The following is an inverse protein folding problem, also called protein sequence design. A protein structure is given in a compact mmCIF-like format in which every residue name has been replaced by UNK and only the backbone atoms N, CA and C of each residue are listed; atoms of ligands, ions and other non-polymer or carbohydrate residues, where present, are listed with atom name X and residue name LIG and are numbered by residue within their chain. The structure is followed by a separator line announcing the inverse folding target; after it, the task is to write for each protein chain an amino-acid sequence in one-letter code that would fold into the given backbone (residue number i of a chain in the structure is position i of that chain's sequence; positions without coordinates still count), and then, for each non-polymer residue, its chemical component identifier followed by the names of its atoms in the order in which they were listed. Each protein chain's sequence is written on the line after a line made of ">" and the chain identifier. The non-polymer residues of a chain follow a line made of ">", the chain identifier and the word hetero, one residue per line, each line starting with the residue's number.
data_IF_580756064369
#
_entry.id   IF_580756064369
#
_cell.length_a   1.000
_cell.length_b   1.000
_cell.length_c   1.000
_cell.angle_alpha   90.00
_cell.angle_beta   90.00
_cell.angle_gamma   90.00
#
_symmetry.space_group_name_H-M   'P 1'
#
loop_
_entity.id
_entity.type
_entity.pdbx_description
1 polymer ?
#
# COMPACT_ATOMS: atom_id res chain seq x y z
N UNK A 1 -40.24 -25.08 11.76
CA UNK A 1 -39.86 -23.94 10.55
C UNK A 1 -39.25 -23.12 11.78
N UNK A 2 -38.26 -23.10 12.16
CA UNK A 2 -36.92 -22.61 12.68
C UNK A 2 -36.61 -21.28 11.85
N UNK A 3 -37.09 -20.10 12.45
CA UNK A 3 -36.71 -19.05 11.45
C UNK A 3 -34.98 -18.72 11.38
N UNK A 4 -35.00 -19.01 10.08
CA UNK A 4 -33.04 -18.51 9.74
C UNK A 4 -32.71 -17.41 9.87
N UNK A 5 -31.88 -17.55 11.24
CA UNK A 5 -31.63 -15.70 10.83
C UNK A 5 -30.52 -15.17 10.06
N UNK A 6 -30.85 -14.23 9.18
CA UNK A 6 -30.30 -13.40 8.32
C UNK A 6 -29.31 -13.56 8.25
N UNK A 7 -27.98 -13.72 7.50
CA UNK A 7 -26.71 -14.07 7.20
C UNK A 7 -26.07 -12.49 7.73
N UNK A 8 -25.24 -12.62 8.39
CA UNK A 8 -24.32 -10.86 9.01
C UNK A 8 -24.15 -10.09 7.47
N UNK A 9 -24.94 -9.32 7.85
CA UNK A 9 -24.42 -8.42 6.64
C UNK A 9 -22.37 -8.19 7.00
N UNK A 10 -21.94 -8.05 5.41
CA UNK A 10 -20.50 -8.17 5.13
C UNK A 10 -19.88 -6.81 5.65
N UNK A 11 -18.62 -7.43 6.55
CA UNK A 11 -18.17 -6.29 6.91
C UNK A 11 -17.72 -5.35 6.05
N UNK A 12 -18.37 -4.07 5.62
CA UNK A 12 -17.88 -3.21 4.51
C UNK A 12 -16.19 -2.96 5.13
N UNK A 13 -15.18 -3.78 4.43
CA UNK A 13 -13.90 -3.07 4.69
C UNK A 13 -13.80 -1.46 3.60
N UNK A 14 -13.15 -0.88 3.87
CA UNK A 14 -13.10 0.60 2.85
C UNK A 14 -12.53 -0.04 1.89
N UNK A 15 -12.32 1.00 0.79
CA UNK A 15 -12.48 0.59 -0.54
C UNK A 15 -10.90 0.15 -0.72
N UNK A 16 -9.63 0.42 -0.02
CA UNK A 16 -8.25 -0.57 -0.12
C UNK A 16 -8.72 -2.07 0.94
N UNK A 17 -9.95 -2.51 0.93
CA UNK A 17 -10.00 -3.63 2.01
C UNK A 17 -9.77 -4.91 1.21
N UNK A 18 -8.61 -5.68 1.84
CA UNK A 18 -8.12 -6.82 1.46
C UNK A 18 -6.75 -5.89 0.93
N UNK A 19 -6.47 -5.41 0.68
CA UNK A 19 -4.82 -4.96 0.30
C UNK A 19 -4.17 -4.86 1.17
N UNK A 20 -2.70 -5.86 0.78
CA UNK A 20 -1.86 -5.19 1.86
C UNK A 20 -0.59 -4.58 1.20
N UNK A 21 -0.71 -3.16 2.03
CA UNK A 21 0.54 -2.23 1.53
C UNK A 21 1.82 -1.67 2.15
N UNK A 22 2.40 -2.23 1.65
CA UNK A 22 4.07 -1.73 2.24
C UNK A 22 4.31 -0.41 2.44
N UNK A 23 4.18 0.37 3.48
CA UNK A 23 5.29 1.62 4.02
C UNK A 23 6.54 1.67 4.26
N UNK A 24 7.26 2.47 3.50
CA UNK A 24 8.97 2.02 3.98
C UNK A 24 9.34 3.37 4.84
N UNK A 25 8.29 4.04 5.12
CA UNK A 25 8.89 5.19 5.79
C UNK A 25 9.59 4.76 7.39
N UNK A 26 10.33 5.78 8.15
CA UNK A 26 10.62 5.13 9.54
C UNK A 26 9.56 5.12 10.45
N UNK A 27 9.25 3.95 11.05
CA UNK A 27 8.86 3.90 11.96
C UNK A 27 7.98 4.97 13.05
N UNK A 28 8.76 5.58 13.18
CA UNK A 28 8.46 7.00 14.24
C UNK A 28 7.56 8.13 13.49
N UNK A 29 7.67 8.09 11.76
CA UNK A 29 6.99 8.46 10.77
C UNK A 29 6.04 8.45 9.85
N UNK A 30 5.56 7.06 10.70
CA UNK A 30 4.33 6.02 9.52
C UNK A 30 3.70 6.14 10.10
N UNK A 31 3.29 6.24 11.26
CA UNK A 31 1.73 6.63 12.24
C UNK A 31 0.64 7.10 11.32
N UNK A 32 0.34 8.44 10.42
CA UNK A 32 -0.39 8.69 10.41
C UNK A 32 -0.70 8.22 8.73
N UNK A 33 0.28 7.84 8.46
CA UNK A 33 0.21 7.17 6.60
C UNK A 33 -0.39 5.82 7.20
N UNK A 34 0.14 4.98 7.95
CA UNK A 34 -0.47 3.72 8.44
C UNK A 34 -1.82 3.73 8.95
N UNK A 35 -2.17 4.83 9.76
CA UNK A 35 -3.71 4.76 10.14
C UNK A 35 -4.55 5.65 9.11
N UNK A 36 -3.96 6.30 7.95
CA UNK A 36 -5.00 6.58 6.90
C UNK A 36 -5.25 5.68 5.72
N UNK A 37 -4.60 4.63 6.07
CA UNK A 37 -4.64 3.38 5.08
C UNK A 37 -5.20 2.18 5.09
N UNK A 38 -5.35 2.05 6.91
CA UNK A 38 -5.85 1.10 7.79
C UNK A 38 -7.45 2.01 8.07
N UNK A 39 -7.73 3.14 8.06
CA UNK A 39 -9.10 3.79 7.84
C UNK A 39 -9.84 3.73 6.64
N UNK A 40 -9.03 3.32 5.53
CA UNK A 40 -9.40 2.83 4.08
C UNK A 40 -9.84 1.34 4.09
N UNK A 41 -9.17 0.75 5.03
CA UNK A 41 -9.53 -0.62 5.11
C UNK A 41 -8.38 -2.02 4.55
N UNK A 42 -6.94 -0.98 4.22
CA UNK A 42 -5.43 -1.77 4.20
C UNK A 42 -5.28 -2.56 5.18
N UNK A 43 -4.18 -3.74 5.23
CA UNK A 43 -3.47 -4.01 5.68
C UNK A 43 -2.07 -3.35 5.96
N UNK A 44 -1.84 -2.42 6.36
CA UNK A 44 -0.62 -1.82 6.36
C UNK A 44 0.78 -2.12 7.03
N UNK A 45 1.90 -2.50 6.62
CA UNK A 45 2.71 -3.40 6.82
C UNK A 45 4.03 -2.61 6.69
N UNK A 46 4.39 -2.39 7.74
CA UNK A 46 5.81 -1.29 7.84
C UNK A 46 6.77 -1.94 7.78
N UNK A 47 7.76 -1.62 6.78
CA UNK A 47 9.10 -2.08 5.88
C UNK A 47 10.16 -0.92 6.19
N UNK A 48 10.34 -0.08 7.40
CA UNK A 48 11.03 0.88 7.06
C UNK A 48 12.51 0.79 6.64
N UNK A 49 12.97 1.29 5.28
CA UNK A 49 13.71 1.00 4.33
C UNK A 49 15.06 2.44 4.54
N UNK A 50 14.93 3.37 5.39
CA UNK A 50 15.68 4.39 6.15
C UNK A 50 15.63 4.63 7.15
N UNK A 51 16.50 5.35 7.63
CA UNK A 51 17.08 5.54 9.18
C UNK A 51 17.89 7.18 9.13
N UNK A 52 17.36 8.15 9.77
CA UNK A 52 17.11 9.40 9.94
C UNK A 52 18.27 9.30 10.88
N UNK A 53 19.61 9.85 11.01
CA UNK A 53 20.57 10.01 12.34
C UNK A 53 20.91 11.13 11.85
N UNK A 54 22.14 11.68 13.00
CA UNK A 54 22.87 12.97 13.12
C UNK A 54 23.90 12.87 12.12
N UNK A 55 24.25 14.20 11.89
CA UNK A 55 24.91 14.55 10.96
C UNK A 55 26.27 13.94 11.42
N UNK A 56 27.51 13.84 10.60
CA UNK A 56 28.92 13.38 11.46
C UNK A 56 29.70 14.67 12.16
N UNK A 57 28.99 16.01 12.06
CA UNK A 57 29.54 16.37 13.14
C UNK A 57 29.13 16.56 14.83
N UNK A 58 28.02 15.63 15.22
CA UNK A 58 26.79 15.72 16.27
C UNK A 58 26.36 16.47 15.97
N UNK A 59 25.83 17.22 15.49
CA UNK A 59 25.09 18.57 14.60
C UNK A 59 25.77 19.86 15.61
N UNK A 60 27.29 19.78 15.73
CA UNK A 60 28.11 21.46 16.36
C UNK A 60 27.94 22.19 15.18
N UNK A 61 27.50 22.31 13.91
CA UNK A 61 27.52 23.15 12.90
C UNK A 61 26.18 24.05 12.87
N UNK A 62 25.16 23.11 13.19
CA UNK A 62 23.89 24.14 13.18
C UNK A 62 23.53 24.44 14.36
N UNK A 63 24.26 23.85 15.79
CA UNK A 63 24.27 24.23 16.89
C UNK A 63 24.77 25.83 16.85
N UNK A 64 26.05 26.05 16.52
CA UNK A 64 26.93 27.05 16.24
C UNK A 64 26.38 27.82 15.14
N UNK A 65 25.26 27.66 14.26
CA UNK A 65 25.24 28.39 12.66
C UNK A 65 23.84 29.25 13.68
N UNK A 66 23.19 28.97 14.59
CA UNK A 66 21.88 29.23 15.03
C UNK A 66 22.38 30.43 16.05
N UNK A 67 23.31 29.73 16.62
CA UNK A 67 23.61 31.14 17.68
C UNK A 67 24.07 32.29 17.24
N UNK A 68 24.44 32.42 16.23
CA UNK A 68 25.17 33.80 15.58
C UNK A 68 23.81 34.61 15.09
N UNK A 69 22.83 33.91 14.60
CA UNK A 69 21.65 34.56 14.01
C UNK A 69 21.35 35.81 14.79
N UNK A 70 20.89 36.67 14.01
CA UNK A 70 20.20 38.28 15.05
C UNK A 70 19.05 38.75 13.60
N UNK A 71 18.27 40.00 14.59
CA UNK A 71 17.46 40.38 13.83
C UNK A 71 17.71 40.54 12.31
N UNK A 72 16.36 40.11 11.41
CA UNK A 72 16.72 40.58 10.46
C UNK A 72 17.04 38.84 9.65
N UNK A 73 17.93 37.99 10.38
CA UNK A 73 17.86 36.36 9.52
C UNK A 73 16.89 35.72 10.04
N UNK A 74 17.50 34.28 8.96
CA UNK A 74 16.12 33.56 8.70
C UNK A 74 16.84 32.31 9.26
N UNK A 75 16.24 31.11 9.84
CA UNK A 75 15.93 30.16 9.67
C UNK A 75 15.27 29.06 8.23
N UNK A 76 15.51 28.56 7.36
CA UNK A 76 15.45 27.71 6.51
C UNK A 76 15.02 26.13 6.76
N UNK A 77 14.07 25.92 6.12
CA UNK A 77 13.90 24.29 6.70
C UNK A 77 13.06 23.24 5.44
N UNK A 78 13.54 22.65 5.21
CA UNK A 78 12.68 22.19 3.72
C UNK A 78 12.31 20.53 4.18
N UNK A 79 11.98 20.27 5.44
CA UNK A 79 11.94 18.82 5.92
C UNK A 79 11.44 18.74 7.09
N UNK A 80 10.32 18.26 7.59
CA UNK A 80 10.31 18.08 9.10
C UNK A 80 11.62 17.43 9.65
N UNK A 81 11.70 16.67 9.17
CA UNK A 81 13.01 16.43 9.87
C UNK A 81 14.32 17.43 10.27
N UNK A 82 14.16 18.10 9.61
CA UNK A 82 14.92 19.45 9.65
C UNK A 82 14.35 20.29 10.65
N UNK A 83 13.18 20.75 10.78
CA UNK A 83 12.82 21.01 12.10
C UNK A 83 12.25 20.56 13.19
N UNK A 84 12.69 18.97 13.49
CA UNK A 84 13.05 18.47 14.74
C UNK A 84 14.18 18.84 14.97
N UNK A 85 15.45 18.55 14.24
CA UNK A 85 16.55 18.62 14.42
C UNK A 85 16.74 20.36 15.05
N UNK A 86 16.42 21.34 14.06
CA UNK A 86 16.43 22.71 14.86
C UNK A 86 16.14 23.19 15.86
N UNK A 87 14.84 22.27 16.14
CA UNK A 87 14.38 22.30 18.02
C UNK A 87 15.01 22.14 18.46
N UNK A 88 15.83 20.70 18.26
CA UNK A 88 16.51 19.63 19.84
C UNK A 88 17.58 20.95 19.60
N UNK A 89 18.51 21.23 18.83
CA UNK A 89 19.63 22.30 18.19
C UNK A 89 19.24 23.19 19.54
N UNK A 90 17.81 23.92 19.51
CA UNK A 90 17.85 24.99 20.08
C UNK A 90 17.66 24.58 21.24
N UNK A 91 16.96 23.38 22.17
CA UNK A 91 16.38 22.93 23.13
C UNK A 91 15.89 23.67 23.84
N UNK A 92 15.59 24.19 25.34
CA UNK A 92 15.10 25.48 25.61
C UNK A 92 14.94 27.00 25.42
N UNK A 93 16.06 27.13 24.21
CA UNK A 93 16.69 28.39 23.75
C UNK A 93 15.70 28.77 22.59
N UNK A 94 15.07 29.73 23.21
CA UNK A 94 14.42 30.65 21.75
C UNK A 94 15.18 31.11 20.95
N UNK A 95 14.93 31.11 19.80
CA UNK A 95 15.28 31.98 18.87
C UNK A 95 15.64 33.21 19.03
N UNK A 96 16.83 33.78 18.73
CA UNK A 96 16.91 35.46 18.99
C UNK A 96 16.20 36.54 18.79
N UNK A 97 15.44 37.51 19.08
CA UNK A 97 14.37 38.33 18.55
C UNK A 97 14.58 39.42 17.28
N UNK A 98 13.99 39.24 16.35
CA UNK A 98 13.80 39.13 15.04
C UNK A 98 14.36 38.16 14.01
N UNK A 99 15.16 37.23 14.53
CA UNK A 99 14.78 35.66 13.22
C UNK A 99 13.45 35.23 13.38
N UNK A 100 13.71 34.82 11.76
CA UNK A 100 12.33 34.26 11.80
C UNK A 100 12.40 32.90 10.88
N UNK A 101 11.55 31.89 10.40
CA UNK A 101 11.61 30.97 10.13
C UNK A 101 10.73 30.91 8.70
N UNK A 102 11.77 30.02 7.87
CA UNK A 102 10.62 29.35 6.69
C UNK A 102 10.70 28.40 6.54
N UNK A 103 9.65 27.58 6.45
CA UNK A 103 9.25 26.39 5.69
C UNK A 103 8.57 25.77 4.34
N UNK A 104 9.30 24.78 3.54
CA UNK A 104 8.68 24.16 2.50
C UNK A 104 7.68 24.07 2.24
N UNK A 105 6.72 23.68 3.16
CA UNK A 105 5.40 23.18 2.80
C UNK A 105 4.47 23.18 4.60
N UNK A 106 3.03 22.63 4.06
CA UNK A 106 2.37 22.71 5.32
C UNK A 106 2.91 21.58 5.99
N UNK A 107 3.17 20.07 6.02
CA UNK A 107 3.97 19.44 6.64
C UNK A 107 5.09 19.62 7.82
N UNK A 108 5.82 20.56 7.15
CA UNK A 108 7.02 20.93 7.50
C UNK A 108 6.74 22.34 8.92
N UNK A 109 5.63 23.06 8.36
CA UNK A 109 5.14 23.62 9.10
C UNK A 109 4.65 23.23 10.52
N UNK A 110 3.89 22.03 9.90
CA UNK A 110 2.86 21.67 11.16
C UNK A 110 4.03 21.22 12.40
N UNK A 111 4.93 20.25 11.53
CA UNK A 111 5.99 19.68 12.50
C UNK A 111 7.02 21.01 13.84
N UNK A 112 7.15 21.52 12.69
CA UNK A 112 8.08 23.30 13.53
C UNK A 112 7.14 23.37 14.70
N UNK A 113 5.52 23.98 14.01
CA UNK A 113 4.88 24.45 15.34
C UNK A 113 4.61 23.65 16.09
N UNK A 114 4.14 22.01 16.26
CA UNK A 114 4.31 21.38 17.70
C UNK A 114 5.24 21.25 18.14
N UNK A 115 6.89 21.76 17.83
CA UNK A 115 8.03 21.59 18.65
C UNK A 115 7.89 23.11 18.88
N UNK A 116 7.22 23.59 18.73
CA UNK A 116 7.66 25.76 19.43
C UNK A 116 8.64 26.23 18.72
N UNK A 117 8.33 25.78 17.58
CA UNK A 117 9.42 26.98 16.33
C UNK A 117 8.00 27.38 15.80
N UNK A 118 8.07 28.98 15.48
CA UNK A 118 7.01 29.75 14.95
C UNK A 118 7.73 29.51 13.27
N UNK A 119 6.43 29.71 12.37
CA UNK A 119 6.88 29.98 11.52
C UNK A 119 6.28 31.16 11.07
N UNK A 120 7.15 31.75 10.05
CA UNK A 120 7.03 33.51 9.57
C UNK A 120 6.70 33.41 8.16
N UNK A 121 7.20 32.13 7.28
CA UNK A 121 7.19 31.90 6.02
C UNK A 121 6.95 30.47 5.58
N UNK A 122 5.59 30.38 4.95
CA UNK A 122 5.33 28.75 4.13
C UNK A 122 4.47 29.51 2.58
N UNK A 123 5.57 28.92 1.48
CA UNK A 123 5.10 29.04 0.20
C UNK A 123 3.55 28.82 -0.21
N UNK A 124 3.27 29.19 -1.21
CA UNK A 124 1.72 28.46 -1.95
C UNK A 124 2.43 27.11 -2.54
N UNK A 125 3.34 27.31 -3.11
CA UNK A 125 3.67 26.08 -3.82
C UNK A 125 4.67 25.24 -3.13
N UNK A 126 4.41 24.01 -2.19
CA UNK A 126 5.05 23.66 -1.45
C UNK A 126 6.42 23.29 -2.10
N UNK A 127 7.38 23.83 -2.32
CA UNK A 127 8.53 23.13 -3.26
C UNK A 127 9.67 24.38 -2.99
N UNK A 128 10.92 23.93 -3.19
CA UNK A 128 12.35 24.61 -3.26
C UNK A 128 11.80 25.88 -4.06
N UNK A 129 11.66 25.87 -5.10
CA UNK A 129 11.58 27.34 -6.28
C UNK A 129 10.31 28.11 -5.51
N UNK A 130 9.29 27.65 -5.40
CA UNK A 130 7.74 28.12 -4.23
C UNK A 130 8.79 28.90 -3.33
N UNK A 131 9.27 28.39 -1.99
CA UNK A 131 10.11 28.93 -0.91
C UNK A 131 11.01 30.09 -1.66
N UNK A 132 11.45 29.68 -2.69
CA UNK A 132 12.51 30.41 -2.88
C UNK A 132 11.73 32.18 -3.81
N UNK A 133 11.01 31.94 -4.57
CA UNK A 133 9.88 32.82 -4.78
C UNK A 133 9.03 33.50 -3.98
N UNK A 134 9.12 32.93 -3.20
CA UNK A 134 8.26 33.53 -1.69
C UNK A 134 9.05 34.40 -0.77
N UNK A 135 10.28 34.03 -0.61
CA UNK A 135 11.39 34.47 0.21
C UNK A 135 11.39 36.42 -0.04
N UNK A 136 12.13 37.21 1.21
CA UNK A 136 12.25 38.35 0.88
C UNK A 136 12.98 38.87 0.66
N UNK A 137 13.30 40.49 0.14
CA UNK A 137 14.85 40.63 -0.27
C UNK A 137 15.29 40.89 1.28
N UNK A 138 16.65 40.53 0.71
CA UNK A 138 17.72 40.70 2.27
C UNK A 138 17.78 42.28 2.65
N UNK A 139 17.76 42.13 3.73
CA UNK A 139 17.77 44.01 4.76
C UNK A 139 19.34 44.36 3.95
N UNK A 140 18.96 45.84 3.24
CA UNK A 140 20.51 46.77 3.49
C UNK A 140 21.50 46.57 3.63
N UNK A 141 21.76 46.08 5.09
CA UNK A 141 23.17 45.69 6.01
C UNK A 141 23.54 44.36 5.51
N UNK A 142 22.89 43.50 4.72
CA UNK A 142 23.16 42.32 4.56
C UNK A 142 22.14 41.26 5.32
N UNK A 143 21.76 40.05 5.52
CA UNK A 143 21.07 39.32 5.85
C UNK A 143 21.51 37.81 5.49
N UNK A 144 21.36 37.10 6.77
CA UNK A 144 21.66 35.44 6.44
C UNK A 144 21.02 34.55 6.57
N UNK A 145 20.78 33.34 5.94
CA UNK A 145 19.83 32.36 5.84
C UNK A 145 20.70 31.12 6.61
N UNK A 146 20.16 30.47 7.45
CA UNK A 146 20.58 28.82 8.01
C UNK A 146 19.82 28.22 7.20
N UNK A 147 20.40 27.43 6.45
CA UNK A 147 19.62 26.04 5.64
C UNK A 147 19.63 25.52 6.19
N UNK A 148 18.95 24.42 7.24
CA UNK A 148 19.10 23.32 7.54
C UNK A 148 18.51 22.44 7.19
N UNK A 149 19.19 21.39 6.38
CA UNK A 149 18.83 20.60 5.26
C UNK A 149 19.53 19.36 5.48
N UNK A 150 18.93 18.19 4.82
CA UNK A 150 19.80 17.16 5.06
C UNK A 150 20.76 16.93 4.24
N UNK A 151 22.30 16.11 4.78
CA UNK A 151 23.52 15.69 3.93
C UNK A 151 23.16 15.72 2.35
N UNK A 152 22.55 15.18 1.48
CA UNK A 152 21.82 15.10 0.42
C UNK A 152 20.91 15.73 0.06
N UNK A 153 20.85 17.10 -0.51
CA UNK A 153 19.76 18.16 -1.22
C UNK A 153 19.96 18.97 -2.26
N UNK A 154 19.41 19.15 -2.26
CA UNK A 154 18.92 19.96 -4.17
C UNK A 154 19.34 20.99 -3.65
N UNK A 155 19.97 21.55 -4.83
CA UNK A 155 20.92 22.99 -4.79
C UNK A 155 19.96 24.09 -4.81
N UNK A 156 19.13 23.86 -5.74
CA UNK A 156 18.02 25.23 -6.20
C UNK A 156 17.76 25.95 -5.03
N UNK A 157 17.33 25.54 -4.20
CA UNK A 157 17.21 27.00 -2.74
C UNK A 157 18.29 27.56 -2.29
N UNK A 158 19.02 26.82 -2.12
CA UNK A 158 20.59 27.82 -1.97
C UNK A 158 21.33 28.98 -2.95
N UNK A 159 21.26 28.42 -3.68
CA UNK A 159 21.56 28.82 -5.21
C UNK A 159 20.71 30.25 -5.34
N UNK A 160 19.11 30.13 -5.73
CA UNK A 160 18.19 31.74 -5.45
C UNK A 160 18.18 32.09 -4.35
N UNK A 161 18.33 31.51 -2.92
CA UNK A 161 18.83 32.84 -2.18
C UNK A 161 19.65 33.91 -1.87
N UNK A 162 21.31 32.91 -2.92
CA UNK A 162 22.20 33.63 -2.74
C UNK A 162 22.33 34.66 -4.32
N UNK A 163 21.59 34.19 -5.20
CA UNK A 163 20.89 35.24 -5.92
C UNK A 163 20.39 36.58 -5.93
N UNK A 164 19.03 36.36 -4.85
CA UNK A 164 18.59 37.12 -4.28
C UNK A 164 19.74 38.16 -3.33
N UNK A 165 20.95 37.81 -3.34
CA UNK A 165 21.54 38.99 -2.17
C UNK A 165 21.90 38.56 -0.76
N UNK A 166 21.05 36.95 -0.77
CA UNK A 166 21.44 36.51 0.94
C UNK A 166 22.50 35.74 1.37
N UNK A 167 23.47 36.11 2.40
CA UNK A 167 24.57 34.86 2.74
C UNK A 167 23.95 33.34 3.33
N UNK A 168 23.76 32.64 2.88
CA UNK A 168 23.41 31.46 3.03
C UNK A 168 24.65 30.63 3.80
N UNK A 169 23.96 30.03 5.32
CA UNK A 169 24.99 28.90 5.41
C UNK A 169 24.06 27.81 5.62
N UNK A 170 24.43 26.58 4.26
CA UNK A 170 23.88 25.84 4.69
C UNK A 170 25.19 24.59 5.37
N UNK A 171 23.98 23.76 6.33
CA UNK A 171 24.18 23.05 7.34
C UNK A 171 23.38 21.88 7.53
N UNK A 172 24.35 20.90 7.20
CA UNK A 172 24.19 19.51 7.59
C UNK A 172 23.35 19.50 8.89
N UNK A 173 21.83 19.15 8.81
CA UNK A 173 21.07 18.90 10.05
C UNK A 173 20.74 17.45 10.47
N UNK A 174 20.44 16.68 9.77
CA UNK A 174 20.09 14.82 9.50
C UNK A 174 21.41 14.65 8.48
N UNK A 175 20.98 13.47 8.57
CA UNK A 175 21.68 12.48 7.69
C UNK A 175 20.33 11.07 7.30
N UNK A 176 20.34 10.75 5.90
CA UNK A 176 19.31 9.77 6.01
C UNK A 176 20.33 9.01 5.25
N UNK A 177 20.15 7.57 5.96
CA UNK A 177 21.43 6.31 5.62
C UNK A 177 19.85 5.23 5.40
N UNK A 178 20.09 4.33 4.30
CA UNK A 178 19.81 3.25 4.30
C UNK A 178 19.62 2.32 5.39
N UNK A 179 18.49 1.79 5.68
CA UNK A 179 17.93 0.81 6.66
C UNK A 179 18.27 -0.79 5.86
N UNK A 180 18.83 -1.40 6.45
CA UNK A 180 19.13 -3.27 5.90
C UNK A 180 17.34 -3.57 6.54
N UNK A 181 17.00 -4.52 5.29
CA UNK A 181 15.60 -4.99 5.62
C UNK A 181 16.10 -6.81 5.98
N UNK A 182 15.40 -7.19 6.71
CA UNK A 182 15.45 -9.05 7.17
C UNK A 182 14.56 -9.45 6.09
N UNK A 183 15.00 -10.57 6.52
CA UNK A 183 14.47 -11.79 5.55
C UNK A 183 12.67 -11.04 5.72
N UNK A 184 12.02 -10.95 6.95
CA UNK A 184 10.78 -10.28 7.37
C UNK A 184 9.86 -9.58 6.61
N UNK A 185 11.33 -8.66 6.29
CA UNK A 185 10.83 -6.96 5.11
C UNK A 185 10.77 -7.86 3.56
N UNK A 186 11.50 -8.78 3.49
CA UNK A 186 11.47 -8.88 2.38
C UNK A 186 9.70 -10.08 1.57
N UNK A 187 9.89 -10.70 2.79
CA UNK A 187 8.49 -11.81 2.70
C UNK A 187 7.63 -10.53 2.53
N UNK A 188 7.91 -9.59 3.97
CA UNK A 188 6.50 -8.51 3.55
C UNK A 188 6.17 -7.89 1.84
N UNK A 189 7.30 -7.40 1.68
CA UNK A 189 7.35 -6.97 -0.08
C UNK A 189 6.63 -7.74 -0.70
N UNK A 190 7.53 -9.10 -0.69
CA UNK A 190 6.81 -10.18 -1.66
C UNK A 190 5.40 -10.80 -1.67
N UNK A 191 4.59 -10.43 -0.33
CA UNK A 191 3.06 -10.64 -0.39
C UNK A 191 2.59 -9.62 -0.33
N UNK A 192 2.99 -8.56 -0.99
CA UNK A 192 2.44 -7.11 -0.64
C UNK A 192 1.52 -6.99 -2.05
N UNK A 193 0.53 -6.46 -2.20
CA UNK A 193 -0.10 -5.79 -3.22
C UNK A 193 0.63 -4.47 -3.81
N UNK A 194 0.48 -3.29 -3.17
CA UNK A 194 1.23 -2.57 -2.83
C UNK A 194 2.45 -1.59 -2.25
N UNK A 195 2.88 -0.86 -2.78
CA UNK A 195 4.01 -0.11 -1.95
C UNK A 195 3.81 1.42 -2.10
N UNK A 196 4.38 2.29 -0.68
CA UNK A 196 4.23 3.33 -1.02
C UNK A 196 5.19 4.22 -0.62
N UNK A 197 6.02 5.33 -1.39
CA UNK A 197 7.19 6.04 -1.37
C UNK A 197 6.60 7.38 -1.34
N UNK A 198 7.04 7.60 0.08
CA UNK A 198 7.04 9.34 0.05
C UNK A 198 8.12 9.88 0.09
N UNK A 199 9.10 9.77 -0.11
CA UNK A 199 10.45 10.16 -0.81
C UNK A 199 11.66 9.45 -1.43
N UNK A 200 12.70 10.08 -2.59
CA UNK A 200 13.07 9.40 -3.24
C UNK A 200 14.31 8.35 -2.59
N UNK A 201 14.65 8.81 -1.67
CA UNK A 201 15.46 7.93 -0.29
C UNK A 201 14.67 6.47 -0.11
N UNK A 202 13.19 6.27 -0.29
CA UNK A 202 12.46 5.24 -0.05
C UNK A 202 12.75 4.41 -0.96
N UNK A 203 12.61 5.37 -2.29
CA UNK A 203 12.96 4.20 -3.71
C UNK A 203 13.98 3.62 -3.50
N UNK A 204 15.45 4.82 -3.76
CA UNK A 204 16.52 4.17 -3.94
C UNK A 204 16.83 2.83 -2.62
N UNK A 205 16.24 3.05 -1.71
CA UNK A 205 16.67 2.27 -0.54
C UNK A 205 16.22 0.57 -0.41
N UNK A 206 14.82 0.60 -1.48
CA UNK A 206 13.97 -0.15 -0.88
C UNK A 206 14.30 -1.42 -2.45
N UNK A 207 14.37 -0.73 -3.61
CA UNK A 207 14.81 -0.86 -4.86
C UNK A 207 16.48 -2.06 -4.94
N UNK A 208 17.68 -0.84 -4.09
CA UNK A 208 18.95 -1.78 -3.60
C UNK A 208 18.25 -2.97 -2.59
N UNK A 209 17.59 -2.40 -1.78
CA UNK A 209 16.85 -4.18 -0.84
C UNK A 209 16.23 -5.17 -1.59
N UNK A 210 15.34 -5.30 -2.53
CA UNK A 210 14.89 -6.22 -3.31
C UNK A 210 14.70 -6.46 -4.46
N UNK A 211 15.58 -5.39 -5.82
CA UNK A 211 15.17 -5.26 -7.00
C UNK A 211 14.26 -4.54 -7.26
N UNK A 212 14.19 -4.21 -8.58
CA UNK A 212 12.62 -3.93 -9.21
C UNK A 212 11.73 -4.92 -9.48
N UNK A 213 12.05 -6.08 -9.71
CA UNK A 213 10.93 -7.14 -9.46
C UNK A 213 11.29 -7.84 -8.30
N UNK A 214 11.64 -7.11 -7.74
CA UNK A 214 10.97 -7.43 -6.02
C UNK A 214 9.92 -6.80 -5.01
N UNK A 215 9.69 -5.53 -6.31
CA UNK A 215 8.22 -4.67 -5.56
C UNK A 215 6.92 -5.33 -5.95
N UNK A 216 6.52 -5.02 -4.76
CA UNK A 216 4.56 -5.08 -5.30
C UNK A 216 4.09 -4.49 -6.41
N UNK A 217 3.03 -4.91 -7.13
CA UNK A 217 2.43 -4.83 -8.12
C UNK A 217 2.05 -3.40 -8.49
N UNK A 218 1.83 -2.84 -7.25
CA UNK A 218 1.37 -1.34 -7.56
C UNK A 218 2.16 -0.46 -6.72
N UNK A 219 2.87 0.83 -7.75
CA UNK A 219 3.52 1.27 -6.97
C UNK A 219 3.21 3.06 -6.68
N UNK A 220 2.94 3.42 -5.81
CA UNK A 220 2.47 4.55 -5.42
C UNK A 220 3.29 5.54 -5.04
N UNK A 221 3.69 7.16 -5.07
CA UNK A 221 4.64 8.11 -5.09
C UNK A 221 3.52 9.02 -4.15
N UNK A 222 4.31 10.10 -3.45
CA UNK A 222 3.72 11.23 -3.13
C UNK A 222 3.55 12.33 -3.81
N UNK A 223 4.35 12.26 -5.31
CA UNK A 223 4.49 13.47 -6.02
C UNK A 223 5.54 13.05 -6.83
N UNK A 224 5.83 14.09 -7.77
CA UNK A 224 6.81 13.82 -8.76
C UNK A 224 8.36 13.81 -8.37
N UNK A 225 8.56 14.31 -7.53
CA UNK A 225 9.96 14.33 -6.87
C UNK A 225 10.39 12.70 -6.51
N UNK A 226 9.82 12.11 -5.92
CA UNK A 226 9.80 11.39 -5.91
C UNK A 226 9.19 9.72 -7.09
N UNK A 227 8.38 10.00 -8.22
CA UNK A 227 8.71 9.57 -9.19
C UNK A 227 9.41 9.93 -10.09
N UNK A 228 10.10 10.74 -10.31
CA UNK A 228 11.29 10.89 -10.93
C UNK A 228 12.75 10.16 -10.84
N UNK A 229 12.50 9.85 -9.16
CA UNK A 229 13.69 8.58 -8.43
C UNK A 229 13.51 7.62 -8.68
N UNK A 230 12.04 7.36 -8.82
CA UNK A 230 11.81 5.66 -9.26
C UNK A 230 12.05 5.61 -10.79
N UNK A 231 11.56 6.25 -11.64
CA UNK A 231 11.77 6.59 -12.66
C UNK A 231 13.66 6.13 -13.36
N UNK A 232 14.42 6.86 -11.98
CA UNK A 232 15.81 7.07 -12.90
C UNK A 232 15.91 5.83 -12.26
N UNK A 233 15.57 4.85 -10.98
CA UNK A 233 15.52 3.14 -10.78
C UNK A 233 14.98 2.28 -11.78
N UNK A 234 14.08 2.55 -12.49
CA UNK A 234 13.44 2.38 -13.88
C UNK A 234 12.51 1.10 -13.06
N UNK A 235 11.96 2.04 -12.15
CA UNK A 235 10.47 1.83 -11.66
C UNK A 235 9.39 2.56 -11.89
N UNK A 236 8.36 1.76 -12.65
CA UNK A 236 6.67 2.67 -12.82
C UNK A 236 6.31 3.11 -11.80
N UNK A 237 5.48 3.91 -12.03
CA UNK A 237 4.80 4.75 -10.98
C UNK A 237 3.28 4.52 -11.43
N UNK A 238 2.50 3.82 -10.51
CA UNK A 238 1.35 3.22 -11.17
C UNK A 238 -0.18 4.43 -10.52
N UNK A 239 0.59 4.94 -9.12
CA UNK A 239 -0.20 6.49 -8.69
C UNK A 239 0.52 7.29 -8.09
N UNK A 240 0.53 8.57 -8.62
CA UNK A 240 1.14 9.48 -7.68
C UNK A 240 0.08 10.58 -7.66
N UNK A 241 0.68 11.07 -6.26
CA UNK A 241 -0.30 11.51 -5.08
C UNK A 241 -1.04 13.33 -5.74
N UNK A 242 -1.83 13.47 -6.13
CA UNK A 242 -2.39 15.27 -6.30
C UNK A 242 -3.57 15.63 -5.35
N UNK A 243 -3.43 16.36 -4.00
CA UNK A 243 -2.33 16.92 -3.78
C UNK A 243 -1.20 16.20 -3.37
N UNK A 244 0.31 16.66 -3.41
CA UNK A 244 1.34 15.62 -2.88
C UNK A 244 1.33 15.61 -1.38
N UNK A 245 0.42 15.19 -0.66
CA UNK A 245 0.12 15.07 0.89
C UNK A 245 -0.27 13.51 1.06
N UNK A 246 -0.41 13.03 2.24
CA UNK A 246 -0.61 11.91 2.87
C UNK A 246 -2.62 11.22 2.53
N UNK A 247 -2.93 12.05 2.73
CA UNK A 247 -4.37 12.20 1.86
C UNK A 247 -4.09 12.34 0.91
N UNK A 248 -3.76 13.12 0.39
CA UNK A 248 -3.64 12.85 -1.57
C UNK A 248 -3.24 11.29 -1.96
N UNK A 249 -2.30 11.07 -0.79
CA UNK A 249 -1.58 9.82 -1.77
C UNK A 249 -2.33 8.51 -1.38
N UNK A 250 -3.66 8.15 -0.83
CA UNK A 250 -4.36 7.94 -0.19
C UNK A 250 -5.60 7.55 -1.36
N UNK A 251 -6.04 8.89 -1.09
CA UNK A 251 -7.53 9.13 -2.06
C UNK A 251 -6.88 8.67 -3.40
N UNK A 252 -5.31 9.55 -4.32
CA UNK A 252 -4.73 8.58 -4.99
C UNK A 252 -4.89 7.67 -5.51
N UNK A 253 -4.42 6.31 -4.23
CA UNK A 253 -4.27 4.59 -4.64
C UNK A 253 -5.84 4.32 -4.36
N UNK A 254 -6.90 4.65 -3.72
CA UNK A 254 -8.36 4.65 -3.73
C UNK A 254 -8.95 4.52 -5.07
N UNK A 255 -8.65 6.04 -5.34
CA UNK A 255 -9.11 5.98 -6.96
C UNK A 255 -8.44 5.45 -7.68
N UNK A 256 -7.21 4.82 -8.18
CA UNK A 256 -6.31 3.38 -8.63
C UNK A 256 -7.12 2.31 -8.79
N UNK A 257 -7.38 1.98 -7.13
CA UNK A 257 -8.22 0.72 -7.01
C UNK A 257 -9.74 0.56 -7.56
N UNK A 258 -10.17 1.54 -7.78
CA UNK A 258 -11.60 1.80 -7.86
C UNK A 258 -12.27 0.88 -9.39
N UNK A 259 -13.28 0.11 -8.96
CA UNK A 259 -13.69 -0.87 -9.83
C UNK A 259 -12.55 -2.06 -10.44
N UNK A 260 -11.41 -2.14 -9.69
CA UNK A 260 -10.97 -3.16 -10.03
C UNK A 260 -11.07 -4.35 -8.54
N UNK A 261 -10.95 -5.53 -9.41
CA UNK A 261 -10.88 -6.45 -7.97
C UNK A 261 -10.04 -6.89 -7.84
N UNK A 262 -10.40 -7.13 -6.13
CA UNK A 262 -8.77 -7.59 -5.33
C UNK A 262 -9.48 -8.99 -5.01
N UNK A 263 -8.54 -9.85 -5.70
CA UNK A 263 -8.37 -11.29 -4.64
C UNK A 263 -7.47 -11.71 -3.68
N UNK A 264 -7.78 -11.93 -2.63
CA UNK A 264 -6.77 -12.34 -1.69
C UNK A 264 -7.67 -13.68 -0.28
N UNK A 265 -6.21 -13.96 -0.54
CA UNK A 265 -6.52 -15.24 0.67
C UNK A 265 -6.72 -14.62 1.55
N UNK A 266 -8.16 -15.56 2.20
CA UNK A 266 -8.72 -15.27 3.23
C UNK A 266 -9.05 -16.60 4.02
N UNK A 267 -8.92 -16.17 6.02
CA UNK A 267 -9.84 -17.76 6.45
C UNK A 267 -10.86 -17.90 5.92
N UNK A 268 -11.03 -19.68 5.79
CA UNK A 268 -13.15 -19.39 5.14
C UNK A 268 -13.90 -19.30 6.62
N UNK A 269 -13.27 -19.17 7.12
CA UNK A 269 -14.12 -18.98 9.00
C UNK A 269 -13.94 -17.09 9.04
N UNK A 270 -13.35 -16.60 8.21
CA UNK A 270 -14.18 -14.64 8.46
C UNK A 270 -15.00 -14.59 7.94
N UNK A 271 -15.62 -13.56 8.62
CA UNK A 271 -17.38 -12.54 7.83
C UNK A 271 -17.47 -13.01 6.74
N UNK A 272 -16.27 -12.09 5.66
CA UNK A 272 -17.00 -11.86 4.22
C UNK A 272 -16.77 -13.58 4.06
N UNK A 273 -16.41 -13.91 4.09
CA UNK A 273 -15.39 -15.79 3.49
C UNK A 273 -17.29 -16.48 3.65
N UNK A 274 -17.71 -16.23 5.04
CA UNK A 274 -19.25 -17.06 5.27
C UNK A 274 -20.06 -16.62 4.26
N UNK A 275 -19.95 -15.10 4.40
CA UNK A 275 -21.12 -14.36 3.24
C UNK A 275 -21.12 -15.30 2.23
N UNK A 276 -20.04 -15.09 1.44
CA UNK A 276 -19.88 -15.70 0.40
C UNK A 276 -20.06 -17.14 0.17
N UNK A 277 -19.85 -17.66 1.03
CA UNK A 277 -20.29 -19.14 1.00
C UNK A 277 -21.99 -19.43 1.51
N UNK A 278 -22.62 -18.45 1.99
CA UNK A 278 -24.22 -18.53 2.00
C UNK A 278 -24.68 -18.10 0.72
N UNK A 279 -24.37 -17.30 0.32
CA UNK A 279 -24.86 -16.69 -1.25
C UNK A 279 -24.54 -17.53 -2.51
N UNK A 280 -23.31 -18.09 -2.18
CA UNK A 280 -23.30 -19.50 -3.30
C UNK A 280 -23.98 -20.45 -2.67
N UNK A 281 -24.77 -21.11 -1.61
CA UNK A 281 -25.21 -21.72 -1.60
C UNK A 281 -26.50 -21.48 -1.84
N UNK A 282 -26.71 -20.55 -1.67
CA UNK A 282 -28.53 -19.70 -1.76
C UNK A 282 -28.71 -20.15 -3.16
N UNK A 283 -27.45 -19.60 -4.20
CA UNK A 283 -27.79 -19.91 -5.43
C UNK A 283 -27.91 -21.03 -5.75
N UNK A 284 -26.89 -22.03 -5.75
CA UNK A 284 -26.92 -23.33 -6.07
C UNK A 284 -28.69 -24.00 -5.66
N UNK A 285 -28.89 -23.66 -4.36
CA UNK A 285 -30.64 -24.02 -4.08
C UNK A 285 -31.55 -23.17 -4.95
N UNK A 286 -31.41 -21.94 -5.66
CA UNK A 286 -32.67 -21.92 -6.53
C UNK A 286 -32.36 -22.27 -8.16
N UNK A 287 -30.80 -23.05 -8.19
CA UNK A 287 -30.62 -23.52 -9.40
C UNK A 287 -30.65 -25.09 -9.94
N UNK A 288 -30.77 -26.10 -8.36
CA UNK A 288 -30.82 -27.43 -8.60
C UNK A 288 -32.27 -27.68 -8.96
N UNK A 289 -32.94 -28.65 -9.42
CA UNK A 289 -34.02 -29.03 -9.48
C UNK A 289 -34.85 -29.32 -8.49
N UNK A 290 -33.86 -29.99 -7.45
CA UNK A 290 -34.20 -30.91 -6.03
C UNK A 290 -33.68 -30.09 -5.20
N UNK A 291 -33.19 -28.57 -5.09
CA UNK A 291 -33.15 -27.81 -3.85
C UNK A 291 -31.34 -28.43 -4.16
N UNK A 292 -30.64 -27.90 -2.78
CA UNK A 292 -29.53 -28.34 -1.94
C UNK A 292 -29.72 -29.33 -0.83
N UNK A 293 -29.25 -29.90 -0.89
CA UNK A 293 -29.27 -31.05 0.38
C UNK A 293 -28.36 -30.37 1.25
N UNK A 294 -28.88 -29.70 2.15
CA UNK A 294 -27.71 -28.21 3.35
C UNK A 294 -26.73 -29.13 4.40
N UNK A 295 -27.47 -30.30 4.88
CA UNK A 295 -27.25 -31.34 5.55
C UNK A 295 -25.67 -32.30 5.35
N UNK A 296 -26.24 -32.07 3.64
CA UNK A 296 -24.97 -32.84 3.34
C UNK A 296 -23.26 -31.90 2.98
N UNK A 297 -23.85 -31.10 2.32
CA UNK A 297 -22.83 -29.86 2.11
C UNK A 297 -22.07 -29.03 2.83
N UNK A 298 -22.81 -28.58 4.20
CA UNK A 298 -21.91 -27.61 4.76
C UNK A 298 -21.04 -28.78 5.84
N UNK A 299 -20.89 -30.27 5.75
CA UNK A 299 -19.81 -30.82 6.12
C UNK A 299 -18.63 -31.06 5.50
N UNK A 300 -18.36 -30.39 4.50
CA UNK A 300 -17.16 -29.91 3.61
C UNK A 300 -16.30 -29.10 4.21
N UNK A 301 -15.72 -29.42 5.42
CA UNK A 301 -15.18 -29.10 6.07
C UNK A 301 -14.78 -27.06 6.04
N UNK A 302 -14.30 -26.41 6.70
CA UNK A 302 -13.28 -25.30 6.48
C UNK A 302 -12.54 -25.57 6.85
N UNK A 303 -12.18 -26.65 7.42
CA UNK A 303 -10.74 -27.39 7.41
C UNK A 303 -10.32 -27.71 6.08
N UNK A 304 -11.06 -28.25 5.30
CA UNK A 304 -10.13 -28.98 3.57
C UNK A 304 -9.66 -28.15 2.83
N UNK A 305 -10.64 -26.58 2.96
CA UNK A 305 -10.27 -25.48 2.18
C UNK A 305 -9.57 -24.52 3.04
N UNK A 306 -8.92 -24.83 4.03
CA UNK A 306 -8.10 -24.36 5.25
C UNK A 306 -6.77 -24.20 4.66
N UNK A 307 -5.62 -23.66 5.22
CA UNK A 307 -3.89 -24.28 5.08
C UNK A 307 -4.45 -25.43 6.74
N UNK A 308 -3.14 -26.50 6.33
CA UNK A 308 -2.84 -26.94 5.23
C UNK A 308 -3.03 -27.81 4.05
N UNK A 309 -4.83 -28.20 4.34
CA UNK A 309 -4.89 -28.83 3.27
C UNK A 309 -5.93 -27.75 1.83
N UNK A 310 -5.67 -26.68 2.44
CA UNK A 310 -6.68 -25.99 0.95
C UNK A 310 -6.30 -24.19 1.42
N UNK A 311 -6.70 -23.42 0.54
CA UNK A 311 -6.99 -21.95 0.35
C UNK A 311 -8.28 -21.52 0.58
N UNK A 312 -8.31 -20.55 0.81
CA UNK A 312 -10.03 -19.73 0.37
C UNK A 312 -9.60 -18.17 -0.39
N UNK A 313 -10.71 -17.80 -1.17
CA UNK A 313 -10.02 -16.92 -1.59
C UNK A 313 -11.51 -15.74 -1.92
N UNK A 314 -11.46 -14.69 -1.51
CA UNK A 314 -12.39 -13.44 -1.32
C UNK A 314 -12.19 -12.44 -2.50
N UNK A 315 -13.15 -12.20 -3.26
CA UNK A 315 -13.05 -11.49 -4.65
C UNK A 315 -14.03 -10.19 -3.96
N UNK A 316 -13.19 -8.86 -4.03
CA UNK A 316 -13.69 -7.95 -3.57
C UNK A 316 -13.76 -6.45 -4.52
N UNK A 317 -15.15 -6.05 -4.79
CA UNK A 317 -14.72 -4.03 -5.55
C UNK A 317 -14.95 -3.33 -4.54
N UNK A 318 -14.66 -1.89 -4.90
CA UNK A 318 -14.83 -1.37 -3.42
C UNK A 318 -14.84 -2.21 -2.51
N UNK A 319 -14.27 -2.51 -1.91
CA UNK A 319 -14.12 -3.26 -0.41
C UNK A 319 -15.03 -4.32 -0.23
N UNK A 320 -15.91 -4.40 -0.76
CA UNK A 320 -17.46 -5.40 -0.46
C UNK A 320 -17.21 -6.15 -0.85
N UNK A 321 -17.24 -7.77 -0.24
CA UNK A 321 -17.39 -8.82 -1.40
C UNK A 321 -18.53 -9.27 -2.40
N UNK A 322 -17.82 -9.60 -3.72
CA UNK A 322 -18.70 -9.56 -4.76
C UNK A 322 -18.69 -10.96 -5.28
N UNK A 323 -17.78 -12.43 -4.43
CA UNK A 323 -17.28 -13.66 -5.10
C UNK A 323 -16.13 -14.34 -4.38
N UNK A 324 -16.34 -15.67 -4.13
CA UNK A 324 -15.31 -16.44 -3.24
C UNK A 324 -14.64 -17.70 -4.68
N UNK A 325 -13.26 -18.37 -4.05
CA UNK A 325 -13.09 -19.60 -4.93
C UNK A 325 -12.38 -20.25 -3.86
N UNK A 326 -12.33 -21.62 -3.68
CA UNK A 326 -11.77 -22.15 -2.93
C UNK A 326 -10.54 -23.47 -3.51
N UNK A 327 -9.42 -23.61 -3.09
CA UNK A 327 -8.73 -25.31 -3.40
C UNK A 327 -8.62 -25.79 -2.28
N UNK A 328 -8.71 -27.12 -2.78
CA UNK A 328 -8.87 -28.19 -1.70
C UNK A 328 -7.41 -29.09 -2.23
N UNK A 329 -6.94 -29.92 -1.26
CA UNK A 329 -5.98 -30.68 -1.73
C UNK A 329 -6.43 -31.89 -1.60
N UNK A 330 -6.69 -32.70 -2.93
CA UNK A 330 -7.13 -34.16 -2.71
C UNK A 330 -5.96 -35.34 -2.76
N UNK A 331 -4.99 -35.18 -3.29
CA UNK A 331 -3.91 -35.76 -3.42
C UNK A 331 -2.58 -34.74 -3.60
N UNK A 332 -1.45 -35.60 -2.98
CA UNK A 332 0.25 -34.65 -3.35
C UNK A 332 -0.24 -33.79 -4.81
N UNK A 333 -0.22 -34.25 -5.45
CA UNK A 333 -0.48 -34.01 -6.94
C UNK A 333 -0.97 -33.34 -7.66
N UNK A 334 -2.43 -33.37 -7.11
CA UNK A 334 -3.76 -32.86 -7.21
C UNK A 334 -4.55 -31.56 -6.64
N UNK A 335 -4.94 -30.81 -7.08
CA UNK A 335 -5.84 -29.92 -6.24
C UNK A 335 -7.19 -29.62 -7.16
N UNK A 336 -8.35 -29.93 -5.96
CA UNK A 336 -9.41 -29.44 -6.54
C UNK A 336 -9.88 -27.87 -6.40
N UNK A 337 -10.65 -27.50 -7.47
CA UNK A 337 -11.08 -26.15 -7.00
C UNK A 337 -12.54 -26.32 -7.24
N UNK A 338 -12.81 -25.35 -5.78
CA UNK A 338 -14.13 -25.52 -4.84
C UNK A 338 -15.18 -24.19 -4.78
N UNK A 339 -16.36 -24.26 -4.32
CA UNK A 339 -17.10 -22.98 -4.32
C UNK A 339 -16.67 -21.70 -4.93
N UNK A 340 -16.62 -22.00 -6.28
CA UNK A 340 -16.02 -20.59 -7.29
C UNK A 340 -17.44 -19.99 -7.61
N UNK A 341 -17.60 -18.77 -7.05
CA UNK A 341 -18.77 -17.85 -7.26
C UNK A 341 -18.48 -16.81 -7.11
N UNK A 342 -19.22 -15.94 -8.05
CA UNK A 342 -19.49 -14.11 -8.30
C UNK A 342 -21.17 -14.31 -8.22
N UNK A 343 -21.40 -13.06 -7.44
CA UNK A 343 -22.55 -12.54 -7.40
C UNK A 343 -23.15 -11.76 -8.82
N UNK A 344 -23.99 -11.85 -9.08
CA UNK A 344 -24.89 -12.21 -10.31
C UNK A 344 -24.41 -10.35 -10.78
N UNK A 345 -24.48 -9.26 -10.28
CA UNK A 345 -24.63 -7.98 -10.62
C UNK A 345 -22.94 -7.81 -11.70
N UNK A 346 -22.25 -8.26 -10.67
CA UNK A 346 -20.52 -8.24 -11.58
C UNK A 346 -20.16 -9.36 -12.78
N UNK A 347 -20.92 -10.42 -12.95
CA UNK A 347 -20.89 -11.56 -13.84
C UNK A 347 -20.45 -10.43 -15.48
N UNK A 348 -20.04 -11.06 -16.54
CA UNK A 348 -20.04 -10.71 -17.84
C UNK A 348 -18.46 -9.99 -17.66
N UNK A 349 -17.74 -8.96 -16.49
CA UNK A 349 -17.15 -8.48 -16.56
C UNK A 349 -15.67 -9.05 -16.32
N UNK A 350 -15.48 -10.28 -16.84
CA UNK A 350 -14.39 -11.09 -16.53
C UNK A 350 -14.05 -11.70 -15.29
N UNK A 351 -14.33 -11.39 -14.18
CA UNK A 351 -13.77 -11.54 -12.99
C UNK A 351 -13.90 -12.93 -12.61
N UNK A 352 -14.95 -13.60 -13.23
CA UNK A 352 -14.69 -15.33 -13.76
C UNK A 352 -13.63 -16.03 -13.96
N UNK A 353 -12.73 -14.89 -14.75
CA UNK A 353 -11.72 -15.79 -15.64
C UNK A 353 -10.48 -15.29 -14.60
N UNK A 354 -10.50 -13.84 -14.33
CA UNK A 354 -9.18 -13.44 -12.98
C UNK A 354 -9.84 -14.08 -11.74
N UNK A 355 -10.89 -14.57 -11.38
CA UNK A 355 -10.57 -15.71 -10.20
C UNK A 355 -10.14 -16.93 -10.29
N UNK A 356 -10.50 -17.39 -11.79
CA UNK A 356 -9.55 -18.93 -12.04
C UNK A 356 -8.48 -18.49 -12.38
N UNK A 357 -7.90 -17.95 -12.65
CA UNK A 357 -6.59 -17.39 -13.02
C UNK A 357 -5.63 -17.50 -11.99
N UNK A 358 -6.47 -16.63 -11.19
CA UNK A 358 -5.84 -16.62 -9.73
C UNK A 358 -5.68 -17.85 -8.99
N UNK A 359 -6.78 -18.77 -8.63
CA UNK A 359 -6.55 -20.00 -8.50
C UNK A 359 -5.95 -21.36 -9.12
N UNK A 360 -5.36 -20.79 -10.10
CA UNK A 360 -4.43 -21.31 -10.63
C UNK A 360 -3.39 -20.76 -10.49
N UNK A 361 -2.69 -20.03 -10.08
CA UNK A 361 -1.40 -19.50 -9.69
C UNK A 361 -0.99 -20.18 -8.48
N UNK A 362 -2.10 -19.65 -7.63
CA UNK A 362 -2.19 -20.32 -6.21
C UNK A 362 -1.77 -21.84 -6.27
N UNK A 363 -2.57 -22.34 -7.03
CA UNK A 363 -2.54 -24.09 -6.93
C UNK A 363 -0.74 -24.28 -7.54
N UNK A 364 -0.30 -23.60 -8.74
CA UNK A 364 1.20 -23.68 -8.90
C UNK A 364 2.05 -23.46 -7.83
N UNK A 365 2.08 -22.42 -7.30
CA UNK A 365 2.49 -21.60 -5.77
C UNK A 365 2.84 -22.74 -4.95
N UNK A 366 1.62 -23.98 -4.47
CA UNK A 366 1.59 -24.94 -3.83
C UNK A 366 2.32 -25.82 -4.50
N UNK A 367 2.83 -26.37 -5.65
CA UNK A 367 3.72 -27.04 -6.51
C UNK A 367 2.74 -28.83 -6.77
N UNK A 368 1.53 -28.62 -7.03
CA UNK A 368 0.68 -29.46 -7.63
C UNK A 368 0.78 -29.35 -9.50
N UNK A 369 0.73 -30.62 -10.27
CA UNK A 369 1.15 -30.74 -11.32
C UNK A 369 -0.28 -30.46 -11.76
N UNK A 370 -1.61 -31.00 -11.61
CA UNK A 370 -2.61 -30.69 -11.81
C UNK A 370 -4.16 -30.13 -10.45
N UNK A 371 -4.88 -29.70 -11.59
CA UNK A 371 -5.71 -28.88 -10.88
C UNK A 371 -7.21 -29.81 -11.80
N UNK A 372 -8.69 -30.08 -10.80
CA UNK A 372 -9.37 -30.86 -11.53
C UNK A 372 -10.76 -29.49 -10.62
N UNK A 373 -11.47 -29.83 -10.89
CA UNK A 373 -12.78 -29.26 -10.65
C UNK A 373 -14.33 -30.03 -11.31
N UNK A 374 -15.47 -30.44 -10.49
CA UNK A 374 -16.87 -30.66 -10.53
C UNK A 374 -17.79 -29.36 -10.89
N UNK A 375 -18.43 -29.53 -11.59
CA UNK A 375 -19.76 -29.01 -11.54
C UNK A 375 -20.95 -29.55 -12.55
N UNK A 376 -22.15 -28.77 -12.00
CA UNK A 376 -23.34 -29.01 -12.60
C UNK A 376 -23.79 -28.69 -13.82
N UNK A 377 -24.47 -29.25 -14.69
CA UNK A 377 -24.92 -29.14 -15.97
C UNK A 377 -25.79 -27.30 -16.17
N UNK A 378 -26.62 -27.36 -14.73
CA UNK A 378 -27.13 -25.90 -14.66
C UNK A 378 -26.00 -24.92 -14.53
N UNK A 379 -25.61 -25.08 -14.41
CA UNK A 379 -24.09 -23.79 -14.51
C UNK A 379 -23.37 -23.42 -15.86
N UNK A 380 -24.19 -23.67 -16.96
CA UNK A 380 -23.64 -23.56 -18.41
C UNK A 380 -22.64 -22.67 -18.44
N UNK A 381 -22.57 -21.45 -17.62
CA UNK A 381 -21.52 -19.84 -17.60
C UNK A 381 -20.30 -20.79 -17.33
N UNK A 382 -19.95 -21.81 -16.23
CA UNK A 382 -19.03 -21.95 -15.60
C UNK A 382 -18.25 -23.27 -16.02
N UNK A 383 -19.32 -23.44 -16.90
CA UNK A 383 -19.10 -24.99 -18.13
C UNK A 383 -18.05 -23.94 -19.23
N UNK A 384 -18.65 -23.33 -19.88
CA UNK A 384 -18.23 -22.39 -20.96
C UNK A 384 -16.53 -21.69 -20.30
N UNK A 385 -16.57 -21.32 -18.78
CA UNK A 385 -15.46 -20.78 -18.54
C UNK A 385 -14.51 -21.64 -18.37
N UNK A 386 -14.52 -23.14 -17.82
CA UNK A 386 -13.66 -23.99 -17.66
C UNK A 386 -13.18 -24.45 -18.88
N UNK A 387 -14.15 -24.71 -19.80
CA UNK A 387 -13.33 -25.32 -21.47
C UNK A 387 -13.06 -23.98 -22.45
N UNK A 388 -13.26 -22.93 -21.57
CA UNK A 388 -12.35 -22.04 -22.63
C UNK A 388 -11.09 -21.25 -21.87
N UNK A 389 -10.97 -21.92 -21.01
CA UNK A 389 -9.73 -21.92 -20.02
C UNK A 389 -8.66 -23.00 -20.08
N UNK A 390 -9.58 -23.81 -20.98
CA UNK A 390 -8.28 -24.91 -21.21
C UNK A 390 -8.17 -26.15 -20.68
N UNK A 391 -9.47 -26.43 -19.78
CA UNK A 391 -9.98 -27.39 -18.95
C UNK A 391 -10.86 -28.90 -19.68
N UNK A 392 -10.14 -29.86 -19.61
CA UNK A 392 -11.00 -30.90 -20.82
C UNK A 392 -11.38 -31.89 -19.43
N UNK A 393 -12.80 -32.30 -20.32
CA UNK A 393 -13.72 -33.09 -19.67
C UNK A 393 -12.46 -34.36 -19.15
N UNK A 394 -13.21 -34.73 -17.88
CA UNK A 394 -12.71 -35.89 -17.85
C UNK A 394 -13.59 -37.13 -16.96
N UNK A 395 -13.26 -39.00 -16.94
CA UNK A 395 -13.93 -39.36 -15.52
C UNK A 395 -14.38 -38.78 -14.49
N UNK A 396 -15.47 -39.36 -14.16
CA UNK A 396 -16.41 -38.95 -12.31
C UNK A 396 -14.90 -39.65 -11.37
N UNK A 397 -14.30 -38.50 -10.68
CA UNK A 397 -13.62 -38.73 -9.62
C UNK A 397 -13.78 -38.11 -8.09
N UNK A 398 -14.99 -38.04 -8.19
CA UNK A 398 -15.76 -37.93 -6.74
C UNK A 398 -16.98 -38.37 -6.68
N UNK A 399 -17.77 -38.79 -5.24
CA UNK A 399 -18.60 -39.43 -5.20
C UNK A 399 -19.97 -38.16 -5.03
N UNK A 400 -19.65 -36.83 -5.22
CA UNK A 400 -20.48 -35.57 -5.31
C UNK A 400 -21.91 -35.86 -5.97
N UNK A 401 -23.00 -36.07 -5.26
CA UNK A 401 -24.53 -36.25 -5.75
C UNK A 401 -24.89 -35.13 -7.20
N UNK A 402 -24.28 -33.98 -6.78
CA UNK A 402 -25.21 -32.99 -7.33
C UNK A 402 -23.68 -32.60 -8.39
N UNK A 403 -22.88 -33.38 -8.74
CA UNK A 403 -21.79 -32.85 -9.90
C UNK A 403 -22.48 -33.85 -11.25
N UNK A 404 -22.17 -33.18 -12.65
CA UNK A 404 -22.73 -33.94 -13.33
C UNK A 404 -21.14 -33.99 -14.57
N UNK A 405 -20.95 -33.09 -14.04
CA UNK A 405 -19.62 -32.80 -15.26
C UNK A 405 -17.97 -32.05 -14.23
N UNK A 406 -17.36 -32.88 -14.89
CA UNK A 406 -16.08 -33.59 -14.15
C UNK A 406 -14.77 -32.83 -15.35
N UNK A 407 -14.03 -32.04 -14.89
CA UNK A 407 -12.92 -31.30 -16.10
C UNK A 407 -11.35 -31.46 -14.97
N UNK A 408 -10.29 -31.88 -15.64
CA UNK A 408 -9.12 -31.43 -15.65
C UNK A 408 -8.38 -31.04 -16.46
N UNK A 409 -7.58 -30.09 -15.51
CA UNK A 409 -6.18 -29.17 -16.27
C UNK A 409 -4.45 -29.27 -15.72
N UNK A 410 -3.59 -29.93 -16.55
CA UNK A 410 -2.46 -29.34 -16.17
C UNK A 410 -2.00 -28.50 -16.19
N UNK A 411 -0.85 -28.39 -15.23
CA UNK A 411 -0.65 -26.91 -14.84
C UNK A 411 0.91 -27.10 -15.39
N UNK A 412 1.10 -26.38 -16.25
CA UNK A 412 2.47 -26.19 -16.67
C UNK A 412 3.88 -25.60 -16.21
#
# INVERSE_FOLDING_TARGET
>A
MTAMTPPPEPVVAGPLGGLRIVVTRPRDQAASLVEALEAQGAEAVSVPVIKITEPLDGGVGLRTALRVLRDGDWVAVTSPNGAATVAEALGERPLADGVRVAVVGPGTRDRAESLGLPVDLVPADAIAEGLAAAFPAPPIAGGRVVLARAEVARETLPIHLRMMGWNVDEVVAYRTVSAAIDDSGRLACAAADAVVFTSGSTVDSLVDAVGVDGLPKIVASIGPATSAVAAEQGVDVDVEADPHTIPGLVDALVAHVADRPVLHREPAGSADAQWCLEQYYAELDTRFVHGLDRGTVQSTDIDEISPPNGLFVVVRLDGHPVGCGALKRSDPAVIDIKRMWLRSDVRGRGLGRALLGHLMDEARALGVDRVRLDTNETLVEAIALYESSGFVAVERFNDDPHATHFFERALD
#
